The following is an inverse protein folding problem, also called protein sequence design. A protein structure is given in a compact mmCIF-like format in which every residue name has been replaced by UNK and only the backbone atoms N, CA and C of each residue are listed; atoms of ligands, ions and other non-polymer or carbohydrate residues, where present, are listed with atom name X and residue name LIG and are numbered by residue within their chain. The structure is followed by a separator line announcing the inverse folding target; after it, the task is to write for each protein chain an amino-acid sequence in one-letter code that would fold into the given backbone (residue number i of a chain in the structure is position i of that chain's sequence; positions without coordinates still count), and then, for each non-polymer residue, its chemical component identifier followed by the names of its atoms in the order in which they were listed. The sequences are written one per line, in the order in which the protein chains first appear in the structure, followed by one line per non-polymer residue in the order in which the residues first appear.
data_IF_309717667205
#
_entry.id   IF_309717667205
#
_cell.length_a   1.000
_cell.length_b   1.000
_cell.length_c   1.000
_cell.angle_alpha   90.00
_cell.angle_beta   90.00
_cell.angle_gamma   90.00
#
_symmetry.space_group_name_H-M   'P 1'
#
loop_
_entity.id
_entity.type
_entity.pdbx_description
1 polymer ?
#
# COMPACT_ATOMS: atom_id res chain seq x y z
N UNK A 1 68.43 -36.17 37.72
CA UNK A 1 69.19 -36.08 36.43
C UNK A 1 68.10 -37.04 35.56
N UNK A 2 67.02 -36.76 34.81
CA UNK A 2 66.84 -35.38 34.18
C UNK A 2 65.44 -35.05 33.74
N UNK A 3 65.45 -33.39 33.29
CA UNK A 3 63.71 -33.16 33.33
C UNK A 3 63.20 -33.52 31.67
N UNK A 4 62.45 -33.92 31.36
CA UNK A 4 61.57 -33.23 29.86
C UNK A 4 60.09 -33.56 30.29
N UNK A 5 59.52 -32.35 29.74
CA UNK A 5 57.84 -31.36 30.15
C UNK A 5 57.64 -31.60 28.61
N UNK A 6 56.28 -32.31 28.15
CA UNK A 6 55.61 -31.74 26.84
C UNK A 6 54.26 -31.80 27.13
N UNK A 7 53.34 -30.87 26.82
CA UNK A 7 51.98 -30.44 26.52
C UNK A 7 51.30 -31.11 24.99
N UNK A 8 50.28 -30.61 25.16
CA UNK A 8 49.09 -30.77 23.88
C UNK A 8 48.54 -32.02 23.14
N UNK A 9 47.51 -32.11 23.12
CA UNK A 9 46.34 -31.09 22.74
C UNK A 9 44.96 -31.70 23.33
N UNK A 10 44.21 -31.22 23.37
CA UNK A 10 42.43 -31.68 23.46
C UNK A 10 41.98 -31.42 22.33
N UNK A 11 40.59 -32.27 22.04
CA UNK A 11 39.81 -32.34 21.10
C UNK A 11 38.81 -31.22 21.03
N UNK A 12 38.59 -30.29 20.75
CA UNK A 12 38.03 -29.48 20.74
C UNK A 12 37.00 -29.36 19.35
N UNK A 13 36.12 -30.45 19.07
CA UNK A 13 35.14 -30.40 18.57
C UNK A 13 34.55 -29.17 17.89
N UNK A 14 34.35 -28.21 17.14
CA UNK A 14 33.56 -26.77 16.92
C UNK A 14 32.33 -27.34 16.08
N UNK A 15 31.47 -27.39 16.63
CA UNK A 15 29.97 -28.04 15.92
C UNK A 15 29.37 -26.22 15.23
N UNK A 16 29.88 -26.24 14.04
CA UNK A 16 29.02 -25.46 13.68
C UNK A 16 27.70 -25.73 13.64
N UNK A 17 27.02 -24.82 14.53
CA UNK A 17 25.42 -24.54 13.99
C UNK A 17 25.03 -24.07 12.94
N UNK A 18 24.54 -24.55 11.91
CA UNK A 18 24.16 -23.98 11.08
C UNK A 18 22.72 -23.14 11.33
N UNK A 19 23.03 -21.79 11.89
CA UNK A 19 21.83 -20.79 11.70
C UNK A 19 20.65 -20.95 10.55
N UNK A 20 20.04 -21.98 10.53
CA UNK A 20 19.04 -21.69 9.33
C UNK A 20 18.05 -20.59 9.51
N UNK A 21 17.93 -19.08 9.13
CA UNK A 21 17.00 -18.26 9.05
C UNK A 21 15.54 -18.66 8.74
N UNK A 22 14.94 -19.21 9.11
CA UNK A 22 13.33 -19.51 9.10
C UNK A 22 13.16 -18.20 8.00
N UNK A 23 13.09 -18.45 7.00
CA UNK A 23 12.35 -17.09 6.12
C UNK A 23 10.70 -16.97 6.91
N UNK A 24 10.40 -15.75 6.89
CA UNK A 24 9.32 -15.60 7.48
C UNK A 24 8.38 -16.07 6.14
N UNK A 25 7.36 -17.48 6.71
CA UNK A 25 6.50 -17.94 5.59
C UNK A 25 5.72 -16.65 5.65
N UNK A 26 5.43 -16.49 4.62
CA UNK A 26 4.47 -15.18 4.24
C UNK A 26 3.57 -15.80 3.78
N UNK A 27 2.41 -15.85 5.39
CA UNK A 27 1.24 -16.45 5.75
C UNK A 27 0.33 -15.95 4.36
N UNK A 28 0.19 -16.66 3.38
CA UNK A 28 -1.11 -16.14 2.29
C UNK A 28 -2.32 -16.20 2.77
N UNK A 29 -2.73 -15.65 3.53
CA UNK A 29 -3.97 -15.63 4.02
C UNK A 29 -4.75 -14.24 3.18
N UNK A 30 -6.05 -14.54 2.91
CA UNK A 30 -6.71 -13.44 2.26
C UNK A 30 -6.43 -11.94 3.37
N UNK A 31 -6.70 -11.03 2.36
CA UNK A 31 -6.82 -9.70 3.05
C UNK A 31 -8.13 -9.84 4.20
N UNK A 32 -9.43 -10.06 3.94
CA UNK A 32 -10.03 -10.55 4.55
C UNK A 32 -9.78 -11.05 6.16
N UNK A 33 -9.20 -11.99 5.74
CA UNK A 33 -8.40 -12.92 6.73
C UNK A 33 -7.46 -11.81 7.90
N UNK A 34 -6.53 -11.30 7.68
CA UNK A 34 -5.81 -10.39 7.96
C UNK A 34 -6.36 -9.26 8.70
N UNK A 35 -6.95 -8.73 7.89
CA UNK A 35 -7.96 -7.87 8.87
C UNK A 35 -8.98 -8.30 9.80
N UNK A 36 -9.33 -9.47 9.87
CA UNK A 36 -9.94 -10.08 11.07
C UNK A 36 -9.64 -10.69 12.28
N UNK A 37 -7.68 -11.36 12.11
CA UNK A 37 -7.29 -11.78 12.77
C UNK A 37 -6.17 -10.94 14.02
N UNK A 38 -6.71 -9.83 13.99
CA UNK A 38 -5.69 -8.47 14.86
C UNK A 38 -4.55 -8.65 13.86
N UNK A 39 -4.36 -9.10 12.78
CA UNK A 39 -3.31 -8.48 12.06
C UNK A 39 -3.45 -7.24 11.21
N UNK A 40 -2.99 -6.19 10.94
CA UNK A 40 -2.99 -5.37 10.44
C UNK A 40 -2.51 -4.89 8.98
N UNK A 41 -2.82 -3.97 8.22
CA UNK A 41 -3.05 -4.52 6.87
C UNK A 41 -1.82 -3.10 6.77
N UNK A 42 -0.86 -3.79 5.64
CA UNK A 42 0.51 -2.83 5.06
C UNK A 42 0.15 -2.35 4.05
N UNK A 43 0.45 -0.99 3.83
CA UNK A 43 0.13 -0.52 2.56
C UNK A 43 1.46 0.20 2.30
N UNK A 44 1.80 0.33 0.77
CA UNK A 44 3.26 1.48 0.38
C UNK A 44 2.68 1.97 -0.61
N UNK A 45 3.14 3.30 -0.54
CA UNK A 45 2.78 4.65 -1.70
C UNK A 45 4.02 3.99 -2.89
N UNK A 46 2.39 4.32 -4.02
CA UNK A 46 3.37 4.21 -5.45
C UNK A 46 3.35 5.68 -5.63
N UNK A 47 3.74 6.25 -6.37
CA UNK A 47 3.84 7.60 -6.50
C UNK A 47 3.58 7.74 -7.90
N UNK A 48 2.05 7.76 -8.44
CA UNK A 48 1.41 7.81 -9.39
C UNK A 48 2.39 9.14 -10.34
N UNK A 49 1.48 10.27 -9.71
CA UNK A 49 1.93 11.39 -9.96
C UNK A 49 3.52 12.06 -11.11
N UNK A 50 4.86 10.79 -10.78
CA UNK A 50 5.56 11.09 -11.80
C UNK A 50 6.18 10.07 -12.66
N UNK A 51 4.98 9.00 -12.54
CA UNK A 51 5.26 7.72 -13.88
C UNK A 51 3.91 7.68 -14.79
N UNK A 52 4.44 8.62 -15.75
CA UNK A 52 3.98 8.64 -17.00
C UNK A 52 4.27 8.39 -18.88
N UNK A 53 5.26 7.60 -18.01
CA UNK A 53 5.64 6.73 -19.24
C UNK A 53 5.73 5.17 -19.17
N UNK A 54 4.80 4.47 -18.59
CA UNK A 54 4.77 2.90 -18.87
C UNK A 54 3.49 3.16 -19.89
N UNK A 55 3.36 2.19 -20.49
CA UNK A 55 2.20 1.92 -21.51
C UNK A 55 1.48 0.61 -21.56
N UNK A 56 1.43 0.18 -20.36
CA UNK A 56 0.38 -1.26 -20.43
C UNK A 56 0.18 -1.38 -18.83
N UNK A 57 -0.42 -1.91 -18.02
CA UNK A 57 -0.57 -2.54 -16.86
C UNK A 57 -0.02 -3.86 -16.83
N UNK A 58 0.76 -4.32 -17.71
CA UNK A 58 2.03 -5.29 -18.01
C UNK A 58 3.45 -4.59 -16.92
N UNK A 59 3.18 -3.63 -17.33
CA UNK A 59 4.10 -2.86 -16.96
C UNK A 59 4.38 -2.34 -15.06
N UNK A 60 3.59 -2.68 -14.81
CA UNK A 60 2.62 -2.82 -12.99
C UNK A 60 3.02 -4.20 -12.69
N UNK A 61 3.13 -5.28 -13.20
CA UNK A 61 3.28 -6.51 -12.88
C UNK A 61 4.31 -6.40 -12.02
N UNK A 62 5.36 -6.53 -12.26
CA UNK A 62 6.80 -6.81 -11.28
C UNK A 62 6.55 -6.46 -9.63
N UNK A 63 5.78 -4.73 -9.63
CA UNK A 63 5.73 -4.16 -8.76
C UNK A 63 4.50 -5.36 -7.66
N UNK A 64 3.36 -5.46 -8.39
CA UNK A 64 2.52 -5.69 -7.51
C UNK A 64 3.02 -7.07 -7.14
N UNK A 65 3.83 -8.10 -8.05
CA UNK A 65 4.39 -9.58 -7.74
C UNK A 65 5.06 -9.18 -6.10
N UNK A 66 6.37 -8.64 -6.47
CA UNK A 66 7.25 -8.16 -5.64
C UNK A 66 6.51 -7.42 -4.21
N UNK A 67 5.93 -6.52 -4.08
CA UNK A 67 5.28 -6.11 -3.02
C UNK A 67 4.08 -6.97 -2.30
N UNK A 68 3.76 -8.00 -3.14
CA UNK A 68 3.00 -8.77 -2.30
C UNK A 68 3.68 -10.07 -1.60
N UNK A 69 5.12 -9.99 -2.65
CA UNK A 69 6.29 -10.97 -1.96
C UNK A 69 6.55 -10.36 -0.87
N UNK A 70 6.30 -9.53 -0.63
CA UNK A 70 6.95 -8.59 0.54
C UNK A 70 5.99 -8.96 1.66
N UNK A 71 4.77 -9.13 1.83
CA UNK A 71 4.08 -8.74 2.47
C UNK A 71 3.14 -7.44 2.76
N UNK A 72 3.07 -6.56 1.26
CA UNK A 72 2.07 -5.59 1.41
C UNK A 72 1.16 -5.87 0.62
N UNK A 73 -0.15 -5.11 1.30
CA UNK A 73 -1.67 -5.80 0.76
C UNK A 73 -1.98 -4.61 -0.16
N UNK A 74 -1.53 -3.60 -0.11
CA UNK A 74 -2.05 -2.36 -1.05
C UNK A 74 -0.95 -1.54 -1.63
N UNK A 75 -1.09 -0.88 -2.72
CA UNK A 75 -0.24 0.20 -2.62
C UNK A 75 -1.41 1.57 -2.83
N UNK A 76 -0.91 2.48 -1.95
CA UNK A 76 -1.45 3.98 -2.08
C UNK A 76 -1.20 4.89 -3.12
N UNK A 77 -2.43 4.47 -4.12
CA UNK A 77 -1.68 5.18 -5.96
C UNK A 77 -1.55 7.22 -5.44
N UNK A 78 -0.52 7.66 -5.42
CA UNK A 78 -0.96 9.22 -5.19
C UNK A 78 -0.46 9.63 -5.85
N UNK A 79 -1.65 10.74 -6.17
CA UNK A 79 -1.75 10.99 -7.91
C UNK A 79 -1.56 12.52 -7.54
N UNK A 80 -1.61 13.27 -8.55
CA UNK A 80 -1.89 14.73 -9.29
C UNK A 80 -2.94 14.75 -9.70
N UNK A 81 -2.66 15.30 -10.70
CA UNK A 81 -3.74 15.79 -11.94
C UNK A 81 -3.58 15.81 -13.01
N UNK A 82 -2.10 15.78 -13.56
CA UNK A 82 -1.12 14.95 -14.81
C UNK A 82 -2.47 14.35 -15.41
N UNK A 83 -2.08 14.92 -17.24
CA UNK A 83 -2.89 13.75 -17.97
C UNK A 83 -2.68 12.80 -18.53
N UNK A 84 -1.55 12.03 -17.51
CA UNK A 84 -1.50 10.73 -17.94
C UNK A 84 -2.00 10.30 -16.98
N UNK A 85 -2.71 10.97 -15.33
CA UNK A 85 -3.02 10.08 -14.35
C UNK A 85 -4.07 9.10 -14.71
N UNK A 86 -5.02 9.30 -15.15
CA UNK A 86 -6.20 8.10 -15.42
C UNK A 86 -5.56 7.01 -16.15
N UNK A 87 -4.49 7.30 -17.61
CA UNK A 87 -4.15 6.19 -18.42
C UNK A 87 -3.01 5.34 -16.87
N UNK A 88 -2.44 5.45 -16.33
CA UNK A 88 -1.91 5.48 -15.11
C UNK A 88 -2.36 4.66 -13.63
N UNK A 89 -3.59 5.26 -13.37
CA UNK A 89 -4.50 4.44 -12.92
C UNK A 89 -5.34 3.26 -13.33
N UNK A 90 -5.12 3.64 -14.71
CA UNK A 90 -6.05 2.60 -15.32
C UNK A 90 -5.08 0.70 -15.89
N UNK A 91 -3.80 1.23 -15.75
CA UNK A 91 -3.00 0.36 -15.64
C UNK A 91 -2.59 -0.20 -14.50
N UNK A 92 -2.28 0.34 -13.67
CA UNK A 92 -2.40 0.16 -12.20
C UNK A 92 -3.42 -1.01 -11.54
N UNK A 93 -4.82 -0.62 -11.60
CA UNK A 93 -5.90 -0.92 -11.11
C UNK A 93 -6.03 -2.70 -11.87
N UNK A 94 -5.53 -2.34 -13.47
CA UNK A 94 -5.69 -3.77 -13.89
C UNK A 94 -4.45 -5.00 -13.73
N UNK A 95 -3.61 -3.69 -13.13
CA UNK A 95 -2.40 -4.96 -13.05
C UNK A 95 -2.53 -5.74 -11.27
N UNK A 96 -3.17 -4.60 -10.43
CA UNK A 96 -3.11 -5.29 -9.33
C UNK A 96 -4.59 -6.51 -9.55
N UNK A 97 -5.50 -6.57 -9.76
CA UNK A 97 -6.54 -7.40 -9.84
C UNK A 97 -5.72 -8.56 -10.51
N UNK A 98 -4.81 -8.65 -11.59
CA UNK A 98 -4.73 -9.94 -11.92
C UNK A 98 -3.54 -10.13 -11.27
N UNK A 99 -2.40 -9.45 -10.46
CA UNK A 99 -1.63 -10.49 -9.13
C UNK A 99 -2.15 -10.73 -7.89
N UNK A 100 -3.33 -10.28 -7.41
CA UNK A 100 -4.18 -10.51 -6.81
C UNK A 100 -3.68 -9.95 -5.32
N UNK A 101 -3.04 -8.38 -5.32
CA UNK A 101 -2.92 -7.07 -4.78
C UNK A 101 -4.06 -6.25 -4.61
N UNK A 102 -4.49 -5.26 -4.06
CA UNK A 102 -5.08 -4.45 -3.57
C UNK A 102 -4.52 -3.13 -4.05
N UNK A 103 -5.76 -2.05 -4.66
CA UNK A 103 -4.47 -0.82 -4.96
C UNK A 103 -5.91 0.56 -4.25
N UNK A 104 -5.63 1.57 -4.13
CA UNK A 104 -6.45 2.44 -3.54
C UNK A 104 -5.95 4.31 -3.76
N UNK A 105 -6.89 4.89 -4.14
CA UNK A 105 -6.20 6.19 -4.67
C UNK A 105 -5.94 7.41 -3.48
N UNK A 106 -4.34 7.76 -3.78
CA UNK A 106 -3.86 9.12 -2.40
C UNK A 106 -3.59 10.21 -3.71
N UNK A 107 -4.99 10.94 -3.00
CA UNK A 107 -4.91 12.31 -3.55
C UNK A 107 -3.92 13.69 -2.86
N UNK A 108 -3.11 14.15 -3.94
CA UNK A 108 -2.06 14.76 -3.34
C UNK A 108 -2.68 16.20 -3.37
N UNK A 109 -3.06 16.89 -1.90
CA UNK A 109 -3.39 18.47 -2.02
C UNK A 109 -2.35 18.91 -2.44
N UNK A 110 -1.04 19.17 -2.77
CA UNK A 110 -0.22 19.87 -3.77
C UNK A 110 -0.81 20.25 -5.01
N UNK A 111 -1.61 19.31 -5.53
CA UNK A 111 -2.10 19.65 -6.92
C UNK A 111 -3.81 19.20 -6.81
N UNK A 112 -3.94 19.01 -5.73
CA UNK A 112 -5.29 19.35 -5.22
C UNK A 112 -6.00 20.35 -4.51
N UNK A 113 -7.30 20.76 -4.71
CA UNK A 113 -7.67 21.65 -3.25
C UNK A 113 -8.53 20.89 -2.11
N UNK A 114 -8.80 21.29 -1.35
CA UNK A 114 -9.96 20.99 -0.06
C UNK A 114 -11.12 21.35 -0.86
N UNK A 115 -11.40 22.54 -1.64
CA UNK A 115 -12.12 22.82 -2.58
C UNK A 115 -12.68 22.19 -3.58
N UNK A 116 -12.38 20.93 -3.95
CA UNK A 116 -12.22 19.56 -4.79
C UNK A 116 -13.03 18.71 -4.77
N UNK A 117 -13.67 18.88 -3.95
CA UNK A 117 -14.44 17.54 -2.94
C UNK A 117 -15.50 16.92 -3.87
N UNK A 118 -15.69 17.59 -4.75
CA UNK A 118 -17.46 16.44 -5.59
C UNK A 118 -15.92 16.43 -6.96
N UNK A 119 -15.17 17.15 -7.58
CA UNK A 119 -13.87 16.30 -8.29
C UNK A 119 -13.81 15.34 -7.57
N UNK A 120 -12.90 15.05 -6.14
CA UNK A 120 -12.55 14.43 -5.77
C UNK A 120 -13.40 12.95 -5.74
N UNK A 121 -15.10 13.23 -5.34
CA UNK A 121 -15.79 12.31 -5.48
C UNK A 121 -15.83 11.27 -6.57
N UNK A 122 -15.83 12.53 -8.14
CA UNK A 122 -15.74 11.95 -9.30
C UNK A 122 -14.98 10.74 -9.45
N UNK A 123 -14.13 11.49 -9.19
CA UNK A 123 -12.57 10.13 -9.12
C UNK A 123 -12.70 9.13 -8.70
N UNK A 124 -13.11 9.21 -7.84
CA UNK A 124 -13.46 7.82 -6.70
C UNK A 124 -14.87 6.89 -7.41
N UNK A 125 -15.49 7.79 -7.70
CA UNK A 125 -17.06 6.89 -8.67
C UNK A 125 -16.26 6.09 -9.63
N UNK A 126 -15.32 6.72 -10.42
CA UNK A 126 -14.48 6.28 -11.94
C UNK A 126 -14.08 5.18 -10.94
N UNK A 127 -13.52 4.43 -9.70
CA UNK A 127 -12.63 3.34 -9.85
C UNK A 127 -13.14 2.64 -8.73
N UNK A 128 -14.42 3.03 -7.99
CA UNK A 128 -14.72 2.64 -6.56
C UNK A 128 -15.30 0.93 -7.11
N UNK A 129 -15.53 0.66 -8.20
CA UNK A 129 -16.05 -0.65 -8.72
C UNK A 129 -15.14 -1.31 -9.39
N UNK A 130 -14.03 -0.82 -9.75
CA UNK A 130 -12.62 -1.63 -10.20
C UNK A 130 -11.96 -2.35 -9.78
N UNK A 131 -12.34 -4.03 -10.24
CA UNK A 131 -11.32 -4.76 -9.45
C UNK A 131 -9.77 -4.59 -9.39
N UNK A 132 -9.64 -4.84 -7.76
CA UNK A 132 -8.30 -4.44 -7.34
C UNK A 132 -8.48 -3.28 -6.43
N UNK A 133 -9.50 -2.55 -6.45
CA UNK A 133 -10.15 -1.73 -5.57
C UNK A 133 -9.73 -1.83 -3.60
N UNK A 134 -9.17 -1.61 -2.95
CA UNK A 134 -9.46 -1.76 -1.74
C UNK A 134 -10.54 -1.46 -1.04
N UNK A 135 -11.61 -2.41 -0.27
CA UNK A 135 -12.25 -1.81 0.50
C UNK A 135 -12.18 -2.21 1.84
N UNK A 136 -12.79 -1.89 2.63
CA UNK A 136 -12.96 -2.04 4.53
C UNK A 136 -14.22 -1.92 4.79
N UNK A 137 -14.88 -2.88 5.50
CA UNK A 137 -16.35 -3.04 5.81
C UNK A 137 -17.20 -2.59 4.50
N UNK A 138 -16.82 -3.16 3.34
CA UNK A 138 -17.26 -2.94 2.05
C UNK A 138 -17.28 -1.56 1.59
N UNK A 139 -16.68 -0.34 2.14
CA UNK A 139 -16.52 0.73 1.59
C UNK A 139 -15.60 1.13 0.91
N UNK A 140 -15.36 2.00 -0.26
CA UNK A 140 -14.42 2.18 -0.78
C UNK A 140 -13.23 3.21 -0.05
N UNK A 141 -12.15 2.31 -0.18
CA UNK A 141 -10.89 2.82 0.84
C UNK A 141 -10.03 4.58 -0.06
N UNK A 142 -10.11 5.26 0.47
CA UNK A 142 -9.70 6.37 -0.12
C UNK A 142 -8.50 6.73 0.75
N UNK A 143 -7.80 7.87 0.61
CA UNK A 143 -6.29 8.32 1.48
C UNK A 143 -6.04 9.55 1.10
N UNK A 144 -5.55 10.58 1.66
CA UNK A 144 -4.84 11.87 0.56
C UNK A 144 -3.69 12.40 1.91
N UNK A 145 -2.76 12.78 0.45
CA UNK A 145 -1.43 13.33 1.48
C UNK A 145 -1.88 14.77 1.60
N UNK A 146 -1.61 15.55 2.90
CA UNK A 146 -2.21 16.76 3.14
C UNK A 146 -3.19 17.31 3.06
N UNK A 147 -4.66 16.58 2.76
CA UNK A 147 -5.60 16.78 2.41
C UNK A 147 -6.96 16.71 3.68
N UNK A 148 -6.51 16.62 4.80
CA UNK A 148 -7.23 16.59 6.17
C UNK A 148 -8.39 17.95 6.16
N UNK A 149 -8.11 18.74 5.39
CA UNK A 149 -9.73 19.52 5.40
C UNK A 149 -10.54 19.50 4.16
N UNK A 150 -10.43 18.38 3.53
CA UNK A 150 -11.31 17.76 2.65
C UNK A 150 -12.74 17.42 3.72
N UNK A 151 -13.44 17.59 2.92
CA UNK A 151 -15.27 17.58 3.35
C UNK A 151 -15.60 15.86 2.29
N UNK A 152 -15.06 15.06 3.81
CA UNK A 152 -15.63 13.85 3.14
C UNK A 152 -17.23 13.36 3.28
N UNK A 153 -17.86 13.88 3.71
CA UNK A 153 -19.19 13.90 2.95
C UNK A 153 -19.37 14.33 1.72
N UNK A 154 -19.17 15.48 1.66
CA UNK A 154 -19.18 16.22 0.17
C UNK A 154 -18.55 14.55 -0.79
N UNK A 155 -17.65 14.24 -0.72
CA UNK A 155 -16.80 13.29 -1.86
C UNK A 155 -18.25 12.15 -1.87
N UNK A 156 -18.51 11.73 -0.66
CA UNK A 156 -19.32 10.44 -0.92
C UNK A 156 -20.20 10.85 -1.51
N UNK A 157 -21.32 12.13 -0.81
CA UNK A 157 -22.50 12.56 -1.80
C UNK A 157 -22.16 13.11 -3.47
N UNK A 158 -20.76 13.17 -4.05
CA UNK A 158 -20.36 13.66 -5.24
C UNK A 158 -19.87 12.32 -6.07
N UNK A 159 -19.52 11.07 -5.16
CA UNK A 159 -19.06 9.85 -5.59
C UNK A 159 -20.50 9.02 -5.78
N UNK A 160 -21.54 8.79 -4.95
CA UNK A 160 -22.52 7.94 -4.74
C UNK A 160 -22.21 7.03 -4.30
N UNK A 161 -20.72 6.46 -3.72
CA UNK A 161 -20.30 5.41 -2.76
C UNK A 161 -19.82 6.06 -1.28
N UNK A 162 -20.16 4.78 -0.53
CA UNK A 162 -19.67 4.94 0.86
C UNK A 162 -18.42 4.55 1.08
N UNK A 163 -17.58 5.67 1.41
CA UNK A 163 -15.98 6.01 1.22
C UNK A 163 -15.46 5.65 2.47
N UNK A 164 -14.75 5.31 2.76
CA UNK A 164 -13.51 4.93 3.80
C UNK A 164 -12.55 6.04 3.77
N UNK A 165 -12.86 7.13 4.15
CA UNK A 165 -11.49 8.14 4.14
C UNK A 165 -10.64 8.18 5.00
N UNK A 166 -9.29 7.89 4.93
CA UNK A 166 -8.30 8.43 5.69
C UNK A 166 -7.24 9.06 5.37
N UNK A 167 -7.05 10.56 5.62
CA UNK A 167 -5.98 11.30 4.81
C UNK A 167 -5.00 11.25 6.15
N UNK A 168 -4.05 11.98 5.29
CA UNK A 168 -3.12 12.31 6.16
C UNK A 168 -3.01 13.87 7.16
N UNK A 169 -3.40 13.20 8.29
CA UNK A 169 -3.09 14.22 9.18
C UNK A 169 -2.08 15.38 9.30
N UNK A 170 -2.05 16.65 8.58
CA UNK A 170 -0.29 17.19 9.21
C UNK A 170 -0.24 17.72 10.83
N UNK A 171 0.92 18.12 11.36
CA UNK A 171 0.49 18.40 12.17
C UNK A 171 0.37 20.18 13.07
N UNK A 172 -0.59 20.56 12.19
CA UNK A 172 -1.28 22.04 12.69
C UNK A 172 -2.84 21.71 13.02
N UNK A 173 -3.20 20.44 12.43
CA UNK A 173 -4.88 20.36 12.44
C UNK A 173 -5.33 20.07 11.72
N UNK A 174 -6.20 19.19 11.47
CA UNK A 174 -7.22 18.99 10.36
C UNK A 174 -8.42 18.89 10.94
N UNK A 175 -9.49 18.70 9.60
CA UNK A 175 -11.10 18.50 9.64
C UNK A 175 -11.27 16.94 9.98
N UNK A 176 -12.03 16.98 11.10
CA UNK A 176 -12.68 15.60 11.11
C UNK A 176 -14.00 15.47 10.48
N UNK A 177 -14.18 16.29 9.67
CA UNK A 177 -15.78 16.11 9.16
C UNK A 177 -15.98 15.22 7.67
N UNK A 178 -16.43 13.93 8.83
CA UNK A 178 -16.88 12.90 7.93
C UNK A 178 -15.96 11.79 8.05
N UNK A 179 -14.89 12.11 8.80
CA UNK A 179 -13.99 10.89 9.22
C UNK A 179 -14.35 10.33 10.39
#
# INVERSE_FOLDING_TARGET
MVLVSRLFQGLGLAAFGAAVCQGAVLDSRSLAERASSSDRLVFAHFMVGIVGNRQSSADYDDDMKRAKAAGIDAFALNIGTDDYTDAQLDYAYDSANRNGIKVFISFDFHFWSTGDAAAVGQKVKKYADRPGQLRIDNRVFVSSFAGDNLDANAVRSASGSDVFFVPNFTPWGGSTNGI
#
